data_IF_221751677470
#
_entry.id   IF_221751677470
#
_cell.length_a   1.000
_cell.length_b   1.000
_cell.length_c   1.000
_cell.angle_alpha   90.00
_cell.angle_beta   90.00
_cell.angle_gamma   90.00
#
_symmetry.space_group_name_H-M   'P 1'
#
loop_
_entity.id
_entity.type
_entity.pdbx_description
1 polymer ?
#
# COMPACT_ATOMS: atom_id res chain seq x y z
N UNK A 1 -20.24 12.81 52.37
CA UNK A 1 -19.20 10.84 51.11
C UNK A 1 -19.42 10.78 49.87
N UNK A 2 -20.76 10.37 50.03
CA UNK A 2 -21.00 9.43 48.40
C UNK A 2 -21.15 10.88 47.34
N UNK A 3 -21.49 11.82 47.30
CA UNK A 3 -21.42 12.73 45.92
C UNK A 3 -19.75 12.54 45.67
N UNK A 4 -18.77 12.52 46.30
CA UNK A 4 -17.56 12.81 46.10
C UNK A 4 -16.88 11.17 45.60
N UNK A 5 -17.51 10.27 45.97
CA UNK A 5 -16.84 8.84 45.52
C UNK A 5 -17.53 8.68 44.06
N UNK A 6 -18.93 9.11 43.97
CA UNK A 6 -19.46 9.29 42.84
C UNK A 6 -18.80 9.97 41.69
N UNK A 7 -18.41 11.52 42.17
CA UNK A 7 -17.72 11.97 41.01
C UNK A 7 -16.39 11.51 40.77
N UNK A 8 -15.59 11.27 41.97
CA UNK A 8 -14.09 10.43 41.77
C UNK A 8 -14.55 8.94 40.57
N UNK A 9 -15.49 9.01 40.62
CA UNK A 9 -15.58 7.18 39.87
C UNK A 9 -15.70 7.95 38.51
N UNK A 10 -16.90 8.70 38.05
CA UNK A 10 -17.50 9.26 36.82
C UNK A 10 -16.14 9.60 36.14
N UNK A 11 -15.06 10.60 36.78
CA UNK A 11 -13.55 10.95 36.34
C UNK A 11 -13.20 9.84 35.80
N UNK A 12 -12.60 9.01 37.12
CA UNK A 12 -11.80 7.56 36.80
C UNK A 12 -12.17 6.96 35.36
N UNK A 13 -13.57 6.42 35.19
CA UNK A 13 -14.18 5.58 34.31
C UNK A 13 -14.32 6.46 32.94
N UNK A 14 -14.55 7.75 32.98
CA UNK A 14 -14.46 8.65 31.86
C UNK A 14 -12.40 8.65 31.57
N UNK A 15 -12.03 8.87 32.39
CA UNK A 15 -10.43 8.84 32.12
C UNK A 15 -9.82 7.79 31.20
N UNK A 16 -10.38 6.78 31.98
CA UNK A 16 -9.77 4.99 31.84
C UNK A 16 -10.64 5.21 30.39
N UNK A 17 -11.88 5.66 30.03
CA UNK A 17 -12.30 4.99 28.64
C UNK A 17 -10.91 6.37 27.25
N UNK A 18 -11.24 7.30 27.63
CA UNK A 18 -10.10 8.29 26.65
C UNK A 18 -8.75 7.75 26.69
N UNK A 19 -8.17 7.36 27.57
CA UNK A 19 -7.04 6.59 27.48
C UNK A 19 -6.95 5.46 26.56
N UNK A 20 -7.89 4.39 26.86
CA UNK A 20 -8.49 2.88 25.87
C UNK A 20 -8.46 3.93 24.19
N UNK A 21 -8.68 4.78 23.99
CA UNK A 21 -9.48 5.54 22.76
C UNK A 21 -8.02 5.86 22.52
N UNK A 22 -7.52 6.87 23.06
CA UNK A 22 -6.04 7.42 23.11
C UNK A 22 -4.74 6.09 22.58
N UNK A 23 -5.00 4.97 23.12
CA UNK A 23 -3.78 4.44 22.88
C UNK A 23 -4.21 3.10 21.42
N UNK A 24 -5.55 2.71 20.76
CA UNK A 24 -6.29 2.07 20.33
C UNK A 24 -5.96 3.55 18.87
N UNK A 25 -6.03 4.48 18.89
CA UNK A 25 -5.51 5.94 17.98
C UNK A 25 -4.15 5.92 17.90
N UNK A 26 -3.38 5.53 18.39
CA UNK A 26 -1.76 5.80 18.57
C UNK A 26 -1.60 4.15 17.68
N UNK A 27 -2.21 2.97 18.05
CA UNK A 27 -1.94 1.86 17.35
C UNK A 27 -2.26 1.38 16.04
N UNK A 28 -3.49 2.29 16.02
CA UNK A 28 -3.84 2.95 14.47
C UNK A 28 -3.16 3.83 13.62
N UNK A 29 -2.68 4.34 14.22
CA UNK A 29 -1.68 5.56 13.74
C UNK A 29 0.04 4.77 13.00
N UNK A 30 0.49 4.02 14.66
CA UNK A 30 1.71 3.26 13.70
C UNK A 30 1.26 2.36 12.88
N UNK A 31 0.59 1.61 12.76
CA UNK A 31 0.13 1.11 11.66
C UNK A 31 0.01 1.25 10.14
N UNK A 32 -0.52 2.43 9.96
CA UNK A 32 -0.77 3.51 8.59
C UNK A 32 0.76 3.84 8.41
N UNK A 33 1.01 4.61 9.15
CA UNK A 33 2.85 4.95 9.17
C UNK A 33 3.60 4.00 8.95
N UNK A 34 3.27 2.20 9.29
CA UNK A 34 4.17 1.31 8.68
C UNK A 34 3.78 1.09 7.65
N UNK A 35 2.68 1.25 7.30
CA UNK A 35 1.86 0.55 5.27
C UNK A 35 3.05 1.50 4.98
N UNK A 36 2.73 3.06 5.24
CA UNK A 36 2.73 4.78 4.18
C UNK A 36 4.39 4.79 4.05
N UNK A 37 4.94 3.82 4.85
CA UNK A 37 6.46 4.48 4.91
C UNK A 37 7.01 4.36 3.82
N UNK A 38 8.30 5.47 3.17
CA UNK A 38 8.57 5.58 2.10
C UNK A 38 9.09 4.43 1.35
N UNK A 39 10.16 3.72 2.22
CA UNK A 39 10.21 2.18 2.30
C UNK A 39 8.97 1.13 1.99
N UNK A 40 8.47 1.13 2.45
CA UNK A 40 6.67 0.42 1.89
C UNK A 40 6.55 0.59 0.87
N UNK A 41 6.11 1.95 0.97
CA UNK A 41 5.45 2.19 -0.86
C UNK A 41 6.31 2.03 -1.86
N UNK A 42 7.72 1.88 -1.68
CA UNK A 42 8.74 1.57 -2.67
C UNK A 42 8.46 0.74 -3.04
N UNK A 43 8.75 -0.78 -2.10
CA UNK A 43 8.72 -1.89 -2.27
C UNK A 43 7.56 -2.34 -3.02
N UNK A 44 6.19 -1.67 -2.54
CA UNK A 44 4.69 -2.17 -3.01
C UNK A 44 4.85 -1.64 -4.50
N UNK A 45 5.58 -0.74 -5.29
CA UNK A 45 6.05 -0.39 -6.34
C UNK A 45 6.48 -1.34 -7.46
N UNK A 46 7.94 -1.56 -6.43
CA UNK A 46 8.50 -2.46 -7.31
C UNK A 46 7.67 -3.73 -7.43
N UNK A 47 7.14 -4.79 -6.25
CA UNK A 47 6.18 -5.48 -6.39
C UNK A 47 5.60 -5.40 -7.30
N UNK A 48 4.74 -4.48 -8.09
CA UNK A 48 3.71 -3.88 -8.67
C UNK A 48 3.98 -4.05 -10.25
N UNK A 49 5.62 -3.51 -10.30
CA UNK A 49 6.31 -3.87 -11.25
C UNK A 49 7.07 -4.85 -12.38
N UNK A 50 7.23 -5.85 -11.04
CA UNK A 50 7.08 -7.48 -10.71
C UNK A 50 6.13 -8.19 -11.87
N UNK A 51 4.90 -8.05 -10.95
CA UNK A 51 4.24 -8.44 -11.35
C UNK A 51 3.01 -8.01 -12.84
N UNK A 52 3.43 -6.95 -13.32
CA UNK A 52 3.17 -6.53 -15.06
C UNK A 52 3.78 -7.23 -15.86
N UNK A 53 5.92 -7.55 -15.59
CA UNK A 53 6.54 -8.73 -15.99
C UNK A 53 6.18 -9.65 -15.95
N UNK A 54 5.10 -10.56 -15.01
CA UNK A 54 5.17 -11.91 -14.69
C UNK A 54 3.51 -11.85 -16.07
N UNK A 55 2.95 -10.59 -15.69
CA UNK A 55 1.68 -10.48 -17.15
C UNK A 55 1.84 -10.81 -18.26
N UNK A 56 3.32 -9.72 -18.51
CA UNK A 56 4.11 -10.06 -19.69
C UNK A 56 4.27 -10.90 -20.52
N UNK A 57 4.42 -11.78 -19.81
CA UNK A 57 5.41 -12.94 -19.76
C UNK A 57 4.22 -13.98 -20.17
N UNK A 58 3.08 -14.17 -19.50
CA UNK A 58 2.32 -15.16 -19.68
C UNK A 58 1.23 -14.86 -20.26
N UNK A 59 1.22 -13.60 -20.94
CA UNK A 59 0.46 -13.08 -22.47
C UNK A 59 1.51 -13.39 -23.24
N UNK A 60 2.75 -13.53 -23.59
CA UNK A 60 3.61 -13.92 -24.84
C UNK A 60 3.98 -15.38 -24.39
N UNK A 61 3.73 -16.22 -23.53
CA UNK A 61 3.43 -17.96 -23.73
C UNK A 61 1.98 -18.14 -24.25
N UNK A 62 0.70 -17.27 -23.87
CA UNK A 62 -0.39 -17.74 -24.75
C UNK A 62 -0.08 -17.05 -26.37
N UNK A 63 0.45 -16.44 -26.36
CA UNK A 63 0.82 -15.88 -28.20
C UNK A 63 1.91 -17.36 -28.42
N UNK A 64 2.11 -17.71 -28.21
CA UNK A 64 3.34 -18.43 -28.69
C UNK A 64 2.72 -20.26 -28.83
N UNK A 65 1.52 -19.96 -27.45
CA UNK A 65 0.79 -21.48 -27.12
C UNK A 65 -0.42 -21.06 -28.59
N UNK A 66 -0.57 -20.00 -29.48
CA UNK A 66 -1.52 -19.73 -30.49
C UNK A 66 -2.85 -19.70 -29.68
N UNK A 67 -2.61 -19.20 -28.52
CA UNK A 67 -4.12 -19.24 -27.69
C UNK A 67 -4.85 -17.88 -27.95
N UNK A 68 -3.79 -16.49 -28.21
CA UNK A 68 -3.80 -15.62 -29.09
C UNK A 68 -3.76 -14.78 -30.10
N UNK A 69 -4.29 -14.42 -30.98
CA UNK A 69 -4.05 -13.59 -32.27
C UNK A 69 -2.85 -12.39 -31.69
N UNK A 70 -2.04 -11.89 -32.79
CA UNK A 70 -1.51 -10.93 -33.41
C UNK A 70 -1.63 -9.90 -32.88
N UNK A 71 -3.27 -9.25 -33.39
CA UNK A 71 -3.59 -7.84 -32.90
C UNK A 71 -3.76 -7.81 -31.34
N UNK A 72 -4.12 -8.87 -30.92
CA UNK A 72 -5.00 -8.80 -29.44
C UNK A 72 -3.27 -9.33 -28.44
N UNK A 73 -2.30 -9.58 -29.05
CA UNK A 73 -1.17 -9.52 -27.87
C UNK A 73 -0.50 -8.27 -28.30
N UNK A 74 -0.31 -7.65 -29.40
CA UNK A 74 0.48 -6.39 -29.50
C UNK A 74 -0.56 -5.24 -28.71
N UNK A 75 -1.67 -5.00 -28.70
CA UNK A 75 -2.61 -4.04 -28.10
C UNK A 75 -2.16 -4.64 -26.81
N UNK A 76 -2.42 -5.23 -25.96
CA UNK A 76 -2.14 -6.19 -24.39
C UNK A 76 -0.92 -5.89 -24.08
N UNK A 77 0.13 -6.77 -24.96
CA UNK A 77 1.52 -6.65 -24.32
C UNK A 77 1.89 -5.26 -24.42
N UNK A 78 1.71 -3.89 -25.45
CA UNK A 78 2.37 -2.50 -25.28
C UNK A 78 1.55 -1.77 -24.12
N UNK A 79 0.27 -2.53 -23.56
CA UNK A 79 -0.52 -1.83 -22.35
C UNK A 79 0.18 -1.94 -21.42
N UNK A 80 0.56 -3.07 -21.26
CA UNK A 80 1.50 -3.94 -20.20
C UNK A 80 2.32 -3.20 -19.97
N UNK A 81 3.26 -3.33 -20.86
CA UNK A 81 5.08 -2.32 -20.77
C UNK A 81 4.79 -1.04 -20.76
N UNK A 82 3.54 -0.81 -21.18
CA UNK A 82 3.47 0.99 -21.10
C UNK A 82 3.24 1.77 -19.43
N UNK A 83 2.30 0.34 -18.36
CA UNK A 83 2.31 0.67 -17.47
C UNK A 83 3.71 0.59 -16.60
N UNK A 84 4.15 -0.94 -17.15
CA UNK A 84 5.38 -1.30 -16.41
C UNK A 84 6.73 0.22 -16.09
N UNK A 85 6.53 0.79 -17.30
CA UNK A 85 7.36 1.57 -17.67
C UNK A 85 7.65 3.12 -16.88
N UNK A 86 5.97 3.37 -17.17
CA UNK A 86 5.25 4.17 -15.83
C UNK A 86 5.47 3.67 -14.55
N UNK A 87 6.06 2.77 -14.19
CA UNK A 87 6.17 2.45 -12.39
C UNK A 87 7.51 2.58 -12.42
N UNK A 88 8.16 1.88 -13.58
CA UNK A 88 9.67 1.89 -13.25
C UNK A 88 10.32 3.42 -13.02
N UNK A 89 9.80 4.73 -13.59
CA UNK A 89 10.18 5.38 -14.09
C UNK A 89 10.05 6.50 -12.91
N UNK A 90 8.70 6.02 -11.83
CA UNK A 90 8.20 6.99 -10.78
C UNK A 90 9.15 6.55 -9.48
N UNK A 91 9.43 4.94 -9.74
CA UNK A 91 10.53 4.48 -8.73
C UNK A 91 11.84 4.41 -8.85
N UNK A 92 12.59 4.86 -9.82
CA UNK A 92 13.62 5.92 -10.20
C UNK A 92 13.37 6.85 -9.57
N UNK A 93 12.74 7.90 -9.77
CA UNK A 93 12.54 9.32 -9.77
C UNK A 93 12.29 9.32 -8.05
N UNK A 94 11.52 8.02 -7.36
CA UNK A 94 11.39 8.34 -5.54
C UNK A 94 12.73 8.17 -5.17
N UNK A 95 13.74 7.13 -5.60
CA UNK A 95 15.00 6.17 -5.46
C UNK A 95 15.74 7.56 -5.48
N UNK A 96 15.65 8.47 -6.61
CA UNK A 96 16.38 9.52 -6.54
C UNK A 96 16.31 10.74 -5.92
N UNK A 97 15.40 10.74 -5.22
CA UNK A 97 14.79 12.27 -4.29
C UNK A 97 15.34 11.60 -2.95
N UNK A 98 16.21 13.32 -2.17
CA UNK A 98 16.53 13.13 -1.14
C UNK A 98 15.63 13.07 -0.13
N UNK A 99 16.06 11.97 0.56
CA UNK A 99 15.05 11.71 1.80
C UNK A 99 15.46 12.58 2.86
N UNK A 100 13.95 13.92 2.84
CA UNK A 100 14.25 14.91 3.89
C UNK A 100 13.99 14.79 4.70
#
# INVERSE_FOLDING_TARGET
>A
MELRNQCRIIRTTELAAAKEKLNELERQKEELLRSCSPASLLQMLQEAMNKTEEESEALHRQFLDKEIDLGSFVQKYKKLRATYHKRALIHLAAKASPTA
#
